data_IF_223668407566
#
_entry.id   IF_223668407566
#
_cell.length_a   1.000
_cell.length_b   1.000
_cell.length_c   1.000
_cell.angle_alpha   90.00
_cell.angle_beta   90.00
_cell.angle_gamma   90.00
#
_symmetry.space_group_name_H-M   'P 1'
#
loop_
_entity.id
_entity.type
_entity.pdbx_description
1 polymer ?
#
# COMPACT_ATOMS: atom_id res chain seq x y z
N UNK A 1 22.96 -61.68 10.97
CA UNK A 1 24.60 -61.13 11.34
C UNK A 1 24.39 -60.80 10.16
N UNK A 2 25.90 -59.92 9.89
CA UNK A 2 26.29 -58.91 8.67
C UNK A 2 24.82 -58.42 7.79
N UNK A 3 25.62 -57.81 7.01
CA UNK A 3 24.93 -56.23 6.17
C UNK A 3 24.40 -56.54 4.72
N UNK A 4 23.93 -55.92 3.89
CA UNK A 4 25.05 -54.09 3.13
C UNK A 4 23.74 -53.78 1.87
N UNK A 5 24.79 -52.19 2.26
CA UNK A 5 24.06 -51.50 1.11
C UNK A 5 23.05 -51.44 -0.01
N UNK A 6 22.65 -49.98 0.04
CA UNK A 6 21.96 -49.63 -1.55
C UNK A 6 22.75 -48.10 -1.53
N UNK A 7 23.05 -47.96 -2.97
CA UNK A 7 22.70 -46.69 -4.27
C UNK A 7 22.32 -46.91 -5.73
N UNK A 8 21.90 -46.00 -6.57
CA UNK A 8 22.26 -44.35 -6.31
C UNK A 8 20.82 -44.11 -6.33
N UNK A 9 20.34 -42.65 -6.69
CA UNK A 9 20.59 -41.64 -7.72
C UNK A 9 21.17 -41.97 -9.42
N UNK A 10 21.17 -41.59 -9.88
CA UNK A 10 20.63 -40.20 -10.23
C UNK A 10 20.06 -39.57 -12.34
N UNK A 11 18.80 -39.19 -12.21
CA UNK A 11 18.73 -37.46 -13.18
C UNK A 11 18.31 -36.34 -13.28
N UNK A 12 18.56 -35.19 -14.06
CA UNK A 12 18.52 -34.12 -13.74
C UNK A 12 17.68 -33.34 -14.81
N UNK A 13 16.68 -32.61 -15.32
CA UNK A 13 16.33 -31.22 -15.95
C UNK A 13 15.26 -30.83 -15.73
N UNK A 14 15.21 -29.39 -15.25
CA UNK A 14 15.88 -27.98 -15.50
C UNK A 14 15.67 -27.31 -16.23
N UNK A 15 14.99 -26.07 -16.36
CA UNK A 15 14.19 -25.21 -16.89
C UNK A 15 14.55 -24.56 -17.94
N UNK A 16 13.80 -24.19 -19.03
CA UNK A 16 13.66 -22.91 -20.03
C UNK A 16 12.54 -22.91 -20.88
N UNK A 17 12.25 -21.26 -20.93
CA UNK A 17 11.75 -21.33 -22.22
C UNK A 17 10.06 -22.02 -22.26
N UNK A 18 8.94 -21.69 -21.57
CA UNK A 18 7.93 -21.89 -22.10
C UNK A 18 7.48 -20.03 -22.55
N UNK A 19 7.29 -20.01 -24.56
CA UNK A 19 7.38 -19.09 -24.85
C UNK A 19 5.58 -18.97 -25.21
N UNK A 20 5.59 -17.92 -24.62
CA UNK A 20 3.54 -17.77 -24.80
C UNK A 20 2.87 -17.12 -26.56
N UNK A 21 2.84 -18.34 -27.15
CA UNK A 21 1.62 -17.93 -28.73
C UNK A 21 0.89 -17.89 -28.90
N UNK A 22 -0.01 -16.60 -28.76
CA UNK A 22 -1.52 -16.44 -29.03
C UNK A 22 -1.80 -16.72 -30.65
N UNK A 23 -2.14 -17.69 -30.15
CA UNK A 23 -2.82 -17.99 -31.73
C UNK A 23 -4.48 -18.31 -31.98
N UNK A 24 -5.02 -17.52 -33.05
CA UNK A 24 -6.42 -17.31 -32.80
C UNK A 24 -7.67 -18.54 -33.06
N UNK A 25 -8.44 -18.65 -32.58
CA UNK A 25 -9.50 -19.04 -32.89
C UNK A 25 -11.25 -19.44 -31.76
N UNK A 26 -12.16 -19.67 -32.46
CA UNK A 26 -13.26 -19.46 -31.35
C UNK A 26 -13.61 -20.90 -31.44
N UNK A 27 -14.48 -20.98 -30.40
CA UNK A 27 -15.81 -21.83 -29.75
C UNK A 27 -14.66 -23.44 -29.50
N UNK A 28 -15.11 -23.95 -28.08
CA UNK A 28 -15.06 -25.52 -28.39
C UNK A 28 -16.22 -25.07 -26.72
N UNK A 29 -17.04 -26.62 -26.84
CA UNK A 29 -18.43 -26.80 -26.22
C UNK A 29 -18.07 -26.71 -24.72
N UNK A 30 -19.05 -26.89 -24.00
CA UNK A 30 -19.37 -27.67 -22.58
C UNK A 30 -19.50 -29.20 -22.19
N UNK A 31 -18.57 -29.33 -21.75
CA UNK A 31 -18.55 -30.92 -21.09
C UNK A 31 -18.18 -30.31 -19.80
N UNK A 32 -18.37 -30.27 -18.45
CA UNK A 32 -18.84 -31.65 -17.61
C UNK A 32 -20.57 -31.18 -16.77
N UNK A 33 -21.08 -32.21 -16.81
CA UNK A 33 -22.47 -32.23 -16.02
C UNK A 33 -22.46 -33.25 -15.31
N UNK A 34 -22.14 -33.46 -13.75
CA UNK A 34 -22.81 -34.97 -13.17
C UNK A 34 -23.56 -34.48 -11.46
N UNK A 35 -24.36 -33.95 -11.72
CA UNK A 35 -25.42 -34.75 -11.42
C UNK A 35 -25.47 -35.70 -9.76
N UNK A 36 -26.07 -34.68 -9.27
CA UNK A 36 -27.18 -35.22 -8.08
C UNK A 36 -28.29 -34.68 -8.38
N UNK A 37 -29.28 -35.06 -8.13
CA UNK A 37 -30.51 -35.01 -8.25
C UNK A 37 -31.02 -35.04 -6.74
N UNK A 38 -31.49 -33.86 -5.97
CA UNK A 38 -32.55 -33.74 -5.24
C UNK A 38 -33.39 -32.86 -5.51
N UNK A 39 -34.65 -33.36 -5.26
CA UNK A 39 -35.75 -32.61 -5.22
C UNK A 39 -36.32 -31.67 -4.11
N UNK A 40 -35.84 -30.57 -3.90
CA UNK A 40 -35.65 -29.62 -2.83
C UNK A 40 -36.70 -28.55 -3.20
N UNK A 41 -38.09 -28.27 -2.96
CA UNK A 41 -38.94 -27.23 -3.16
C UNK A 41 -38.72 -26.02 -2.35
N UNK A 42 -37.15 -25.59 -2.23
CA UNK A 42 -36.88 -24.35 -1.47
C UNK A 42 -38.24 -22.67 -1.74
N UNK A 43 -39.00 -22.78 -1.08
CA UNK A 43 -39.51 -21.35 -1.05
C UNK A 43 -38.64 -20.27 -0.22
N UNK A 44 -38.97 -19.09 -0.64
CA UNK A 44 -38.28 -18.44 -0.03
C UNK A 44 -38.42 -18.10 1.46
N UNK A 45 -36.84 -18.51 2.26
CA UNK A 45 -37.14 -17.90 3.61
C UNK A 45 -36.37 -16.32 3.91
N UNK A 46 -37.74 -15.41 4.50
CA UNK A 46 -36.62 -14.48 5.01
C UNK A 46 -35.83 -14.92 6.47
N UNK A 47 -34.66 -14.66 6.62
CA UNK A 47 -34.65 -15.38 8.24
C UNK A 47 -33.78 -13.41 8.91
N UNK A 48 -34.37 -12.80 9.95
CA UNK A 48 -33.60 -11.98 10.88
C UNK A 48 -33.92 -12.59 12.06
N UNK A 49 -32.62 -13.00 12.70
CA UNK A 49 -32.10 -12.91 14.56
C UNK A 49 -31.05 -12.83 14.93
N UNK A 50 -30.88 -12.54 16.04
CA UNK A 50 -29.87 -12.16 16.77
C UNK A 50 -29.43 -13.07 17.60
N UNK A 51 -28.28 -14.37 17.70
CA UNK A 51 -27.65 -14.10 19.00
C UNK A 51 -26.13 -15.49 18.50
N UNK A 52 -25.03 -14.79 19.08
CA UNK A 52 -23.97 -15.14 20.34
C UNK A 52 -23.98 -16.53 19.87
N UNK A 53 -22.16 -16.75 19.92
CA UNK A 53 -21.61 -18.02 20.56
C UNK A 53 -19.99 -17.11 20.96
N UNK A 54 -19.93 -17.32 22.19
CA UNK A 54 -18.49 -17.10 22.93
C UNK A 54 -17.80 -18.72 22.95
N UNK A 55 -16.41 -18.75 22.31
CA UNK A 55 -15.71 -19.55 22.80
C UNK A 55 -14.11 -19.31 22.65
N UNK A 56 -13.16 -19.52 23.28
CA UNK A 56 -11.79 -19.74 23.33
C UNK A 56 -10.90 -18.63 22.77
N UNK A 57 -9.82 -18.43 23.92
CA UNK A 57 -8.81 -18.01 23.55
C UNK A 57 -7.61 -19.14 23.08
N UNK A 58 -7.12 -18.82 21.72
CA UNK A 58 -5.77 -19.40 21.20
C UNK A 58 -5.34 -17.92 19.81
N UNK A 59 -4.20 -18.28 19.37
CA UNK A 59 -3.67 -17.65 18.78
C UNK A 59 -3.73 -16.70 17.54
N UNK A 60 -3.90 -15.54 17.52
CA UNK A 60 -4.29 -14.89 16.30
C UNK A 60 -3.23 -14.94 14.50
N UNK A 61 -3.71 -16.17 13.84
CA UNK A 61 -3.17 -16.02 12.69
C UNK A 61 -3.66 -15.24 11.56
N UNK A 62 -2.87 -14.56 11.15
CA UNK A 62 -3.43 -13.49 10.15
C UNK A 62 -4.41 -13.84 9.17
N UNK A 63 -5.37 -13.84 9.17
CA UNK A 63 -6.69 -14.31 8.08
C UNK A 63 -6.98 -13.10 7.60
N UNK A 64 -7.25 -13.06 6.51
CA UNK A 64 -7.99 -12.23 5.43
C UNK A 64 -9.06 -11.59 5.43
N UNK A 65 -9.28 -10.68 6.40
CA UNK A 65 -10.83 -10.07 6.19
C UNK A 65 -11.17 -9.32 5.09
N UNK A 66 -11.69 -10.15 3.90
CA UNK A 66 -12.09 -9.52 2.98
C UNK A 66 -13.38 -8.66 3.21
N UNK A 67 -13.66 -7.58 2.89
CA UNK A 67 -14.75 -6.96 3.30
C UNK A 67 -15.90 -7.06 2.24
N UNK A 68 -17.20 -7.25 2.53
CA UNK A 68 -18.75 -7.90 1.10
C UNK A 68 -18.16 -6.84 -0.03
N UNK A 69 -17.64 -5.73 -0.02
CA UNK A 69 -17.86 -4.78 -1.01
C UNK A 69 -17.32 -4.74 -2.39
N UNK A 70 -16.26 -5.75 -2.02
CA UNK A 70 -15.40 -6.90 -3.09
C UNK A 70 -15.36 -7.71 -4.42
N UNK A 71 -16.68 -6.42 -4.89
CA UNK A 71 -18.16 -7.10 -6.18
C UNK A 71 -16.80 -6.51 -7.29
N UNK A 72 -16.47 -7.79 -8.19
CA UNK A 72 -15.73 -7.37 -9.57
C UNK A 72 -16.79 -6.68 -10.44
N UNK A 73 -16.06 -5.34 -10.72
CA UNK A 73 -16.47 -4.07 -11.47
C UNK A 73 -16.10 -4.39 -12.99
N UNK A 74 -17.45 -5.77 -13.73
CA UNK A 74 -17.19 -5.81 -15.00
C UNK A 74 -17.57 -4.75 -15.65
N UNK A 75 -17.22 -3.89 -17.08
CA UNK A 75 -17.49 -2.87 -18.08
C UNK A 75 -18.49 -3.29 -18.84
N UNK A 76 -19.61 -3.11 -19.19
CA UNK A 76 -20.98 -3.65 -20.58
C UNK A 76 -20.38 -3.73 -21.60
N UNK A 77 -19.72 -2.55 -21.90
CA UNK A 77 -19.24 -2.25 -23.21
C UNK A 77 -17.40 -3.30 -23.76
N UNK A 78 -17.10 -3.48 -22.57
CA UNK A 78 -15.51 -4.69 -23.23
C UNK A 78 -15.65 -5.98 -21.90
N UNK A 79 -15.96 -7.13 -22.54
CA UNK A 79 -15.74 -8.29 -21.55
C UNK A 79 -14.90 -8.34 -20.90
N UNK A 80 -14.71 -7.52 -19.98
CA UNK A 80 -13.00 -7.29 -18.74
C UNK A 80 -13.77 -7.25 -17.30
N UNK A 81 -13.68 -8.06 -16.91
CA UNK A 81 -14.28 -7.67 -15.23
C UNK A 81 -12.71 -7.40 -14.64
N UNK A 82 -12.58 -6.40 -13.88
CA UNK A 82 -11.27 -6.63 -13.63
C UNK A 82 -11.40 -6.83 -12.02
N UNK A 83 -10.97 -7.24 -11.05
CA UNK A 83 -10.49 -6.53 -9.50
C UNK A 83 -10.16 -5.48 -9.42
N UNK A 84 -11.21 -5.02 -8.48
CA UNK A 84 -10.59 -3.50 -7.70
C UNK A 84 -8.73 -3.67 -7.63
N UNK A 85 -8.32 -2.86 -8.31
CA UNK A 85 -6.28 -2.90 -7.55
C UNK A 85 -7.07 -2.93 -6.17
N UNK A 86 -6.07 -3.79 -5.55
CA UNK A 86 -5.77 -3.37 -4.06
C UNK A 86 -5.46 -2.47 -3.57
N UNK A 87 -5.49 -1.09 -2.98
CA UNK A 87 -5.27 0.16 -2.32
C UNK A 87 -3.68 -0.60 -1.32
N UNK A 88 -2.96 -1.78 -1.48
CA UNK A 88 -2.03 -1.81 -0.60
C UNK A 88 -1.10 -0.41 0.16
N UNK A 89 -1.80 -0.39 1.42
CA UNK A 89 -1.09 0.37 1.94
C UNK A 89 -0.01 0.44 2.53
N UNK A 90 1.34 1.20 1.14
CA UNK A 90 2.55 0.75 1.31
C UNK A 90 2.94 2.24 2.56
N UNK A 91 2.93 1.11 4.01
CA UNK A 91 4.32 1.63 4.71
C UNK A 91 5.35 1.64 4.66
N UNK A 92 6.74 2.24 4.37
CA UNK A 92 8.29 1.55 4.04
C UNK A 92 8.87 1.38 5.93
N UNK A 93 9.44 0.49 5.49
CA UNK A 93 10.82 0.65 6.54
C UNK A 93 11.10 1.57 6.76
N UNK A 94 12.08 2.05 8.02
CA UNK A 94 12.88 2.86 8.50
C UNK A 94 14.17 2.89 7.35
N UNK A 95 14.70 2.01 7.34
CA UNK A 95 16.04 1.65 6.80
C UNK A 95 15.71 1.64 4.99
N UNK A 96 14.82 1.02 4.51
CA UNK A 96 14.26 1.24 3.25
C UNK A 96 13.54 2.74 2.80
N UNK A 97 13.23 3.60 3.90
CA UNK A 97 12.68 5.11 3.54
C UNK A 97 14.11 5.85 3.56
N UNK A 98 15.19 5.64 4.60
CA UNK A 98 16.56 6.18 4.72
C UNK A 98 17.41 5.94 3.38
N UNK A 99 17.20 4.63 2.79
CA UNK A 99 18.27 4.20 1.57
C UNK A 99 17.52 4.94 0.88
N UNK A 100 16.00 4.86 0.53
CA UNK A 100 15.51 5.68 -0.63
C UNK A 100 15.98 7.47 -0.48
N UNK A 101 15.75 8.34 0.46
CA UNK A 101 16.26 9.24 0.91
C UNK A 101 17.65 9.81 0.24
N UNK A 102 18.62 8.70 0.82
CA UNK A 102 20.01 9.00 0.33
C UNK A 102 20.05 9.05 -0.79
N UNK A 103 19.38 7.91 -1.80
CA UNK A 103 19.54 7.88 -2.95
C UNK A 103 18.97 9.15 -3.67
N UNK A 104 18.03 9.99 -3.31
CA UNK A 104 17.72 10.91 -3.79
C UNK A 104 18.21 12.15 -3.14
N UNK A 105 19.65 12.53 -2.55
CA UNK A 105 20.55 13.18 -2.40
C UNK A 105 20.20 14.00 -1.64
N UNK A 106 19.71 13.63 -0.80
CA UNK A 106 19.29 13.96 0.79
C UNK A 106 20.76 13.51 2.15
N UNK A 107 20.93 14.87 2.29
CA UNK A 107 22.20 15.03 3.02
C UNK A 107 22.17 13.77 4.37
N UNK A 108 23.51 12.88 4.93
CA UNK A 108 23.43 11.58 5.79
C UNK A 108 22.79 12.23 6.90
N UNK A 109 23.47 13.71 7.17
CA UNK A 109 22.86 14.58 8.57
C UNK A 109 21.62 14.88 8.14
N UNK A 110 20.83 14.79 7.89
CA UNK A 110 19.25 15.42 8.00
C UNK A 110 18.25 14.25 7.50
N UNK A 111 19.12 12.88 6.96
CA UNK A 111 18.24 11.72 7.46
C UNK A 111 17.31 11.31 8.90
N UNK A 112 17.96 11.37 9.94
CA UNK A 112 17.13 11.47 11.29
C UNK A 112 16.41 12.08 11.82
N UNK A 113 16.18 13.63 11.33
CA UNK A 113 14.83 14.54 11.17
C UNK A 113 14.14 13.70 9.68
N UNK A 114 14.00 13.71 8.56
CA UNK A 114 13.33 13.31 7.70
C UNK A 114 12.87 12.18 8.05
N UNK A 115 13.25 11.47 9.15
CA UNK A 115 12.77 9.65 9.62
C UNK A 115 11.93 10.54 11.12
N UNK A 116 12.19 10.81 11.49
CA UNK A 116 11.58 11.06 12.58
C UNK A 116 10.04 12.34 12.22
N UNK A 117 10.29 13.04 10.98
CA UNK A 117 9.30 13.72 10.23
C UNK A 117 8.18 12.41 9.72
N UNK A 118 8.28 11.95 8.57
CA UNK A 118 7.48 10.50 8.38
C UNK A 118 6.92 9.73 9.29
N UNK A 119 7.82 9.21 10.43
CA UNK A 119 7.17 8.35 11.07
C UNK A 119 6.47 8.94 12.16
N UNK A 120 6.23 10.17 12.59
CA UNK A 120 4.91 11.54 13.23
C UNK A 120 3.81 11.63 12.32
N UNK A 121 4.20 12.16 11.12
CA UNK A 121 3.30 12.58 10.06
C UNK A 121 2.37 11.23 9.82
N UNK A 122 3.22 10.40 9.04
CA UNK A 122 2.30 9.07 8.77
C UNK A 122 2.60 7.68 8.56
N UNK A 123 3.63 7.50 9.99
CA UNK A 123 4.06 6.19 10.21
C UNK A 123 4.95 5.54 8.83
N UNK A 124 5.19 6.15 8.43
CA UNK A 124 6.10 6.15 6.89
C UNK A 124 5.46 5.76 5.48
N UNK A 125 3.84 6.11 5.95
CA UNK A 125 2.60 5.70 4.84
C UNK A 125 2.56 6.12 3.36
N UNK A 126 3.36 5.85 2.90
CA UNK A 126 3.17 6.52 1.53
C UNK A 126 1.72 6.98 0.53
N UNK A 127 0.55 5.99 1.23
CA UNK A 127 -0.79 6.28 0.47
C UNK A 127 -1.88 6.66 1.67
N UNK A 128 -1.45 7.37 2.40
CA UNK A 128 -2.22 8.10 3.95
C UNK A 128 -2.80 9.25 2.99
N UNK A 129 -4.10 10.00 3.17
CA UNK A 129 -4.56 11.20 3.82
C UNK A 129 -4.74 11.83 4.90
N UNK A 130 -4.47 12.97 5.45
CA UNK A 130 -4.79 12.76 6.38
C UNK A 130 -6.33 13.16 6.73
N UNK A 131 -6.15 13.82 8.53
CA UNK A 131 -7.67 14.09 8.57
C UNK A 131 -8.03 15.83 8.28
N UNK A 132 -9.01 15.68 7.40
CA UNK A 132 -9.47 17.33 7.32
C UNK A 132 -9.28 18.21 8.26
N UNK A 133 -8.36 19.26 8.19
CA UNK A 133 -8.17 20.27 8.88
C UNK A 133 -9.34 21.20 9.38
N UNK A 134 -8.90 21.57 10.30
CA UNK A 134 -9.67 23.02 10.64
C UNK A 134 -10.18 23.89 9.88
N UNK A 135 -9.10 23.94 8.63
CA UNK A 135 -9.75 25.31 7.72
C UNK A 135 -9.51 24.61 6.14
N UNK A 136 -10.44 23.86 6.63
CA UNK A 136 -10.85 22.72 5.15
C UNK A 136 -9.70 22.11 4.20
N UNK A 137 -8.52 22.27 4.64
CA UNK A 137 -7.08 21.69 3.82
C UNK A 137 -7.64 19.95 4.18
N UNK A 138 -6.45 19.06 3.30
CA UNK A 138 -5.92 17.65 3.90
C UNK A 138 -4.28 18.01 3.45
N UNK A 139 -3.71 16.98 4.24
CA UNK A 139 -2.33 16.77 4.03
C UNK A 139 -2.27 15.15 3.79
N UNK A 140 -1.16 15.22 2.64
CA UNK A 140 -1.19 14.29 2.07
C UNK A 140 0.23 13.28 1.84
N UNK A 141 0.63 11.65 2.36
CA UNK A 141 1.47 11.11 1.79
C UNK A 141 2.53 11.24 3.10
N UNK A 142 3.72 10.50 2.23
CA UNK A 142 4.73 10.11 3.65
C UNK A 142 5.26 11.14 4.54
N UNK A 143 5.10 12.72 3.90
CA UNK A 143 5.63 14.09 4.57
C UNK A 143 4.04 15.21 5.04
N UNK A 144 2.77 14.39 4.42
CA UNK A 144 1.64 15.50 5.06
C UNK A 144 1.80 16.30 4.42
N UNK A 145 1.46 16.57 3.59
CA UNK A 145 1.85 17.71 2.14
C UNK A 145 0.93 18.50 2.13
N UNK A 146 0.40 19.72 2.16
CA UNK A 146 -1.15 20.16 2.06
C UNK A 146 -1.11 20.49 0.98
N UNK A 147 -2.58 20.66 1.03
CA UNK A 147 -3.36 20.38 -0.40
C UNK A 147 -3.47 22.49 -0.72
N UNK A 148 -3.44 23.15 0.08
CA UNK A 148 -3.82 24.73 0.56
C UNK A 148 -2.70 25.16 -0.18
N UNK A 149 -1.46 24.41 0.58
CA UNK A 149 -0.27 25.61 -0.02
C UNK A 149 0.98 24.96 -0.91
N UNK A 150 0.86 23.34 -1.07
CA UNK A 150 1.99 22.66 -1.98
C UNK A 150 1.52 21.81 -3.37
N UNK A 151 0.55 21.62 -2.77
CA UNK A 151 -0.08 20.47 -3.89
C UNK A 151 -1.32 20.64 -4.61
N UNK A 152 -1.74 20.55 -5.46
CA UNK A 152 -2.87 20.47 -6.67
C UNK A 152 -3.80 19.55 -6.31
N UNK A 153 -4.89 19.88 -5.14
CA UNK A 153 -5.99 18.07 -5.05
C UNK A 153 -7.13 18.53 -6.37
N UNK A 154 -7.17 16.96 -6.71
CA UNK A 154 -7.98 16.81 -8.35
C UNK A 154 -9.41 17.16 -7.85
N UNK A 155 -10.18 17.41 -6.70
CA UNK A 155 -11.58 17.98 -6.89
C UNK A 155 -11.41 19.34 -6.31
N UNK A 156 -12.64 19.83 -6.65
CA UNK A 156 -12.88 21.04 -6.40
C UNK A 156 -12.40 22.12 -4.89
N UNK A 157 -11.84 22.84 -4.46
CA UNK A 157 -11.32 23.54 -2.98
C UNK A 157 -12.46 24.80 -2.98
N UNK A 158 -13.01 24.79 -0.98
CA UNK A 158 -13.49 26.35 -1.49
C UNK A 158 -12.42 27.27 -0.99
N UNK A 159 -10.95 26.79 -0.42
CA UNK A 159 -10.03 27.78 -0.07
C UNK A 159 -8.96 27.64 -1.60
N UNK A 160 -8.63 28.87 -1.57
CA UNK A 160 -7.18 29.08 -3.10
C UNK A 160 -6.76 28.07 -2.72
N UNK A 161 -5.55 27.42 -3.86
CA UNK A 161 -4.70 26.68 -3.58
C UNK A 161 -3.54 26.86 -4.50
N UNK A 162 -2.07 27.50 -3.81
CA UNK A 162 -1.41 27.64 -4.01
C UNK A 162 -0.56 26.73 -5.02
N UNK A 163 -0.36 25.52 -4.68
CA UNK A 163 0.25 24.75 -5.66
C UNK A 163 1.77 24.82 -5.64
N UNK A 164 2.39 25.38 -4.08
CA UNK A 164 3.92 25.96 -4.79
C UNK A 164 5.43 24.35 -4.67
N UNK A 165 4.51 23.57 -4.50
CA UNK A 165 5.88 22.29 -5.26
C UNK A 165 5.34 22.23 -6.90
N UNK A 166 4.02 22.43 -8.00
CA UNK A 166 3.76 22.41 -8.89
C UNK A 166 3.47 20.87 -8.95
N UNK A 167 2.66 20.34 -8.26
CA UNK A 167 2.25 18.47 -8.33
C UNK A 167 0.82 18.16 -7.89
N UNK A 168 0.59 17.21 -8.56
CA UNK A 168 -0.96 16.83 -8.09
C UNK A 168 -0.77 16.43 -6.76
N UNK A 169 -1.50 16.21 -6.17
CA UNK A 169 -1.72 15.85 -4.41
C UNK A 169 -2.07 14.12 -4.64
N UNK A 170 -2.67 13.52 -5.27
CA UNK A 170 -2.33 12.35 -6.00
C UNK A 170 -0.91 11.60 -6.47
N UNK A 171 -0.06 12.66 -6.75
CA UNK A 171 1.32 11.74 -7.31
C UNK A 171 2.15 11.96 -6.22
N UNK A 172 1.50 12.28 -4.73
CA UNK A 172 1.92 12.42 -3.42
C UNK A 172 1.58 11.35 -2.84
N UNK A 173 0.80 10.35 -3.08
CA UNK A 173 0.51 9.29 -2.61
C UNK A 173 0.53 8.43 -3.87
N UNK A 174 2.55 7.77 -3.96
CA UNK A 174 2.85 6.69 -4.45
C UNK A 174 3.60 6.07 -3.68
N UNK A 175 4.19 4.65 -4.20
CA UNK A 175 5.31 4.14 -4.36
C UNK A 175 6.47 4.65 -4.40
N UNK A 176 6.43 5.36 -5.27
CA UNK A 176 7.57 6.49 -5.85
C UNK A 176 7.70 7.32 -5.05
N UNK A 177 8.40 7.67 -3.69
CA UNK A 177 8.75 8.96 -2.99
C UNK A 177 9.04 9.94 -3.46
N UNK A 178 9.47 10.09 -4.67
CA UNK A 178 10.27 10.58 -5.49
C UNK A 178 9.79 12.42 -5.59
N UNK A 179 8.47 12.72 -5.58
CA UNK A 179 7.92 13.81 -5.97
C UNK A 179 7.40 14.36 -4.43
N UNK A 180 7.24 13.44 -3.73
CA UNK A 180 7.38 14.17 -1.86
C UNK A 180 8.43 14.75 -1.54
N UNK A 181 9.52 13.95 -1.46
CA UNK A 181 10.94 14.33 -1.23
C UNK A 181 11.24 15.80 -2.06
N UNK A 182 11.17 15.45 -3.36
CA UNK A 182 10.92 16.99 -4.29
C UNK A 182 10.99 18.26 -3.34
N UNK A 183 9.12 17.67 -3.46
CA UNK A 183 8.08 18.90 -2.70
C UNK A 183 9.03 19.31 -1.05
N UNK A 184 9.30 18.34 -0.26
CA UNK A 184 9.73 18.14 1.06
C UNK A 184 10.66 18.63 1.09
N UNK A 185 11.74 18.66 0.44
CA UNK A 185 13.27 19.26 0.32
C UNK A 185 12.71 20.84 -0.47
N UNK A 186 11.80 21.40 -0.53
CA UNK A 186 11.61 22.47 -0.78
C UNK A 186 10.94 23.38 0.09
N UNK A 187 10.33 22.57 1.03
CA UNK A 187 9.18 23.26 2.17
C UNK A 187 10.21 23.39 2.97
N UNK A 188 11.10 22.91 2.76
CA UNK A 188 11.92 22.82 4.33
C UNK A 188 13.17 23.54 3.75
N UNK A 189 13.02 24.33 2.92
CA UNK A 189 14.16 24.97 2.15
C UNK A 189 13.67 26.61 2.32
N UNK A 190 12.01 26.72 2.45
CA UNK A 190 11.19 27.66 2.26
C UNK A 190 10.91 28.49 4.05
N UNK A 191 10.99 27.45 4.46
CA UNK A 191 10.47 27.29 6.22
C UNK A 191 10.83 26.82 7.05
N UNK A 192 11.97 26.06 6.80
CA UNK A 192 12.67 25.04 7.79
C UNK A 192 12.39 24.05 8.41
N UNK A 193 12.71 22.96 9.45
CA UNK A 193 11.84 22.06 9.59
C UNK A 193 10.68 22.35 10.99
N UNK A 194 10.34 23.88 11.09
CA UNK A 194 9.24 24.21 11.58
C UNK A 194 7.88 24.14 10.60
N UNK A 195 7.76 23.76 9.64
CA UNK A 195 6.85 23.91 8.55
C UNK A 195 6.11 22.54 9.07
N UNK A 196 6.23 21.58 9.23
CA UNK A 196 5.65 20.44 9.89
C UNK A 196 5.43 20.84 11.54
N UNK A 197 4.33 20.16 12.02
CA UNK A 197 4.08 20.48 13.80
C UNK A 197 4.42 19.25 14.21
N UNK A 198 4.58 18.26 14.17
CA UNK A 198 5.40 17.31 14.98
C UNK A 198 7.00 17.73 15.12
N UNK A 199 7.66 18.52 14.22
CA UNK A 199 8.82 18.73 14.37
C UNK A 199 9.54 19.26 16.01
N UNK A 200 8.60 20.21 16.33
CA UNK A 200 9.40 21.22 17.79
C UNK A 200 8.60 20.24 18.93
N UNK A 201 7.76 19.33 18.68
CA UNK A 201 7.47 18.01 20.16
C UNK A 201 8.12 16.81 20.03
N UNK A 202 8.31 16.30 18.76
CA UNK A 202 8.93 14.78 18.89
C UNK A 202 10.46 14.76 18.02
N UNK A 203 10.87 15.50 16.97
CA UNK A 203 11.87 15.62 16.45
C UNK A 203 12.68 16.70 16.50
N UNK A 204 12.79 17.64 17.25
CA UNK A 204 13.78 18.81 17.70
C UNK A 204 14.56 18.29 19.23
N UNK A 205 14.45 17.21 19.80
CA UNK A 205 15.18 17.16 20.97
C UNK A 205 16.17 16.27 20.89
N UNK A 206 16.78 16.14 19.75
CA UNK A 206 18.70 16.19 19.97
C UNK A 206 18.27 14.52 19.92
N UNK A 207 17.69 13.62 20.75
CA UNK A 207 17.76 12.05 20.48
C UNK A 207 17.13 11.08 19.42
N UNK A 208 17.29 11.59 18.02
CA UNK A 208 17.02 10.80 17.04
C UNK A 208 18.03 9.37 17.11
N UNK A 209 17.21 8.65 15.84
CA UNK A 209 17.98 7.46 16.25
C UNK A 209 19.15 7.39 15.52
N UNK A 210 20.64 6.38 15.19
CA UNK A 210 21.63 6.51 14.68
C UNK A 210 20.73 5.97 13.54
N UNK A 211 21.13 6.81 12.43
CA UNK A 211 21.56 6.10 11.06
C UNK A 211 22.49 5.12 10.38
N UNK A 212 23.59 4.73 10.76
CA UNK A 212 24.69 4.22 10.35
C UNK A 212 24.07 2.87 10.04
N UNK A 213 23.46 2.12 11.37
CA UNK A 213 22.69 0.83 11.43
C UNK A 213 22.02 0.49 9.99
N UNK A 214 21.14 1.40 9.41
CA UNK A 214 20.59 1.68 8.07
C UNK A 214 21.67 1.39 7.27
N UNK A 215 22.79 1.64 6.99
CA UNK A 215 23.98 1.14 6.18
C UNK A 215 25.05 0.31 6.19
N UNK A 216 25.12 -0.42 6.83
CA UNK A 216 25.91 -1.41 7.47
C UNK A 216 25.79 -3.10 7.10
#
# INVERSE_FOLDING_TARGET
MALLFPVEFFFKLRSKDIRIEFQHSISFFVIYRKLFIFSGRFSALNFSSHKAWDIGSHGWTEEWIFDKDDIYHCDNHHHICRWPTIVQTRSLHRCEFASQLYILDVPKSELPLWLCIAEYESRFNTHVIGARNADGSNDYGIFQISDKYWCKPENRTDYFIYNGCNVNCSALLSDDITLAVRCARYIQKQQGWSAWAVYKEFCSNGSLEHIDDCFT
#
